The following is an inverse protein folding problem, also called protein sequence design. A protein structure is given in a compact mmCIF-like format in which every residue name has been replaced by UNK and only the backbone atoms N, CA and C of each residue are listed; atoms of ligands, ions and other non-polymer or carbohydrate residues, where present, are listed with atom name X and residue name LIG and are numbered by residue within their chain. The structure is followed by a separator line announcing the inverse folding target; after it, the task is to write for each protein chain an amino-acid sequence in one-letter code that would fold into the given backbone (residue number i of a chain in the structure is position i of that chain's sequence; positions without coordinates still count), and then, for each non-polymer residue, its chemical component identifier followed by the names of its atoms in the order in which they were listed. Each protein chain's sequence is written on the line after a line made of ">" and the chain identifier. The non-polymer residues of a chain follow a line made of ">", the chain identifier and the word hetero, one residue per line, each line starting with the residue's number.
data_IF_788113401161
#
_entry.id   IF_788113401161
#
_cell.length_a   1.000
_cell.length_b   1.000
_cell.length_c   1.000
_cell.angle_alpha   90.00
_cell.angle_beta   90.00
_cell.angle_gamma   90.00
#
_symmetry.space_group_name_H-M   'P 1'
#
loop_
_entity.id
_entity.type
_entity.pdbx_description
1 polymer ?
#
# COMPACT_ATOMS: atom_id res chain seq x y z
N UNK A 1 11.32 11.74 14.64
CA UNK A 1 10.62 11.46 13.72
C UNK A 1 10.73 9.86 12.84
N UNK A 2 9.16 9.18 12.86
CA UNK A 2 9.76 8.11 11.91
C UNK A 2 9.95 8.44 10.60
N UNK A 3 10.52 7.16 10.06
CA UNK A 3 10.48 7.15 8.70
C UNK A 3 9.15 6.16 8.01
N UNK A 4 9.48 6.76 6.61
CA UNK A 4 8.13 6.39 5.82
C UNK A 4 8.32 6.57 5.03
N UNK A 5 7.50 6.27 3.70
CA UNK A 5 6.81 5.44 2.25
C UNK A 5 6.05 6.61 2.11
N UNK A 6 5.57 6.86 0.64
CA UNK A 6 4.40 7.13 0.22
C UNK A 6 3.80 6.51 -0.81
N UNK A 7 2.66 6.40 -0.65
CA UNK A 7 1.70 4.78 -1.34
C UNK A 7 0.99 5.40 -1.83
N UNK A 8 0.37 4.60 -3.04
CA UNK A 8 -0.15 5.16 -3.92
C UNK A 8 -0.36 3.58 -4.45
N UNK A 9 -2.30 4.02 -4.95
CA UNK A 9 -2.63 2.35 -5.98
C UNK A 9 -2.64 2.99 -7.44
N UNK A 10 -2.58 2.54 -8.55
CA UNK A 10 -3.16 2.50 -9.92
C UNK A 10 -4.06 1.56 -10.08
N UNK A 11 -4.78 1.54 -10.67
CA UNK A 11 -6.12 0.75 -10.92
C UNK A 11 -5.96 0.38 -12.84
N UNK A 12 -5.25 0.03 -13.11
CA UNK A 12 -5.30 0.22 -14.88
C UNK A 12 -6.21 -1.24 -15.31
N UNK A 13 -7.39 -1.56 -14.40
CA UNK A 13 -8.44 -2.38 -14.97
C UNK A 13 -9.84 -1.23 -15.37
N UNK A 14 -10.69 -2.50 -15.89
CA UNK A 14 -11.92 -1.35 -16.53
C UNK A 14 -12.90 -1.50 -14.99
N UNK A 15 -12.56 -2.45 -13.94
CA UNK A 15 -13.47 -2.51 -13.00
C UNK A 15 -12.99 -1.44 -11.89
N UNK A 16 -13.82 -0.88 -11.25
CA UNK A 16 -13.33 -0.55 -9.73
C UNK A 16 -13.16 -1.45 -8.26
N UNK A 17 -11.74 -1.40 -7.96
CA UNK A 17 -11.54 -2.31 -6.61
C UNK A 17 -11.72 -1.24 -5.36
N UNK A 18 -11.93 -2.20 -4.04
CA UNK A 18 -11.79 -1.79 -2.77
C UNK A 18 -10.73 -2.33 -2.37
N UNK A 19 -9.79 -1.64 -1.70
CA UNK A 19 -7.78 -1.40 -0.91
C UNK A 19 -8.82 -1.80 0.73
N UNK A 20 -8.15 -2.84 1.05
CA UNK A 20 -8.12 -3.15 2.94
C UNK A 20 -6.51 -3.49 2.95
N UNK A 21 -6.74 -2.94 4.31
CA UNK A 21 -5.17 -3.12 5.33
C UNK A 21 -5.59 -4.18 6.27
N UNK A 22 -4.54 -5.34 6.00
CA UNK A 22 -4.73 -6.37 7.17
C UNK A 22 -3.49 -6.69 7.36
N UNK A 23 -3.06 -7.73 8.42
CA UNK A 23 -1.97 -8.05 9.47
C UNK A 23 -1.50 -6.62 9.70
N UNK A 24 -1.67 -5.80 9.79
CA UNK A 24 -0.72 -4.83 10.06
C UNK A 24 -0.19 -4.17 11.66
N UNK A 25 1.45 -4.28 11.51
CA UNK A 25 2.46 -4.92 12.60
C UNK A 25 3.30 -3.71 12.24
N UNK A 26 2.95 -2.37 13.99
CA UNK A 26 3.80 -1.59 13.73
C UNK A 26 3.97 -0.37 12.88
N UNK A 27 3.09 -0.26 12.48
CA UNK A 27 2.68 0.90 11.10
C UNK A 27 1.52 1.77 11.94
N UNK A 28 1.89 3.02 11.72
CA UNK A 28 0.77 4.07 12.51
C UNK A 28 -0.10 4.27 11.43
N UNK A 29 -1.14 4.00 11.46
CA UNK A 29 -2.53 3.18 11.29
C UNK A 29 -3.48 4.81 11.52
N UNK A 30 -3.57 5.73 12.48
CA UNK A 30 -3.91 6.62 12.28
C UNK A 30 -4.01 7.35 13.10
N UNK A 31 -2.65 9.29 13.08
CA UNK A 31 -2.77 10.02 13.22
C UNK A 31 -0.75 10.32 12.79
N UNK A 32 -0.28 11.13 13.94
CA UNK A 32 1.30 11.23 13.42
C UNK A 32 2.03 11.71 11.91
N UNK A 33 0.78 11.99 11.22
CA UNK A 33 0.97 12.21 9.40
C UNK A 33 1.26 11.00 8.89
N UNK A 34 1.31 9.61 9.43
CA UNK A 34 0.75 8.86 7.70
C UNK A 34 -0.84 8.66 8.46
N UNK A 35 -1.29 8.25 6.77
CA UNK A 35 -2.72 7.78 6.23
C UNK A 35 -2.61 6.58 5.54
N UNK A 36 -2.19 6.02 6.66
CA UNK A 36 -2.69 4.24 6.42
C UNK A 36 -4.02 3.94 5.90
N UNK A 37 -4.94 4.50 6.78
CA UNK A 37 -5.93 4.31 6.75
C UNK A 37 -6.74 4.83 5.64
N UNK A 38 -6.43 5.97 4.82
CA UNK A 38 -6.97 6.18 3.39
C UNK A 38 -6.84 4.78 2.75
N UNK A 39 -6.04 3.91 2.74
CA UNK A 39 -6.44 2.82 1.87
C UNK A 39 -6.99 1.31 3.12
N UNK A 40 -7.70 1.37 4.07
CA UNK A 40 -8.29 0.66 4.51
C UNK A 40 -10.09 0.27 4.35
N UNK A 41 -10.51 0.10 3.37
CA UNK A 41 -11.65 0.54 2.58
C UNK A 41 -11.78 1.70 1.77
N UNK A 42 -10.77 1.45 1.20
CA UNK A 42 -10.51 2.74 0.06
C UNK A 42 -10.83 2.40 -1.42
N UNK A 43 -11.93 3.26 -2.24
CA UNK A 43 -12.29 3.15 -3.60
C UNK A 43 -11.18 3.05 -4.31
N UNK A 44 -10.37 2.51 -5.44
CA UNK A 44 -9.52 2.83 -6.26
C UNK A 44 -10.96 2.81 -7.80
N UNK A 45 -10.78 3.53 -8.19
CA UNK A 45 -11.55 3.57 -9.63
C UNK A 45 -10.93 3.14 -10.71
N UNK A 46 -11.91 2.63 -11.76
CA UNK A 46 -11.21 1.49 -12.99
C UNK A 46 -10.71 2.90 -13.47
N UNK A 47 -9.57 2.29 -14.33
CA UNK A 47 -8.82 3.15 -14.95
C UNK A 47 -8.14 4.67 -14.22
N UNK A 48 -7.56 4.41 -12.93
CA UNK A 48 -7.71 5.24 -11.77
C UNK A 48 -6.77 5.28 -10.62
N UNK A 49 -6.55 6.01 -9.48
CA UNK A 49 -5.65 6.12 -8.48
C UNK A 49 -5.98 6.12 -7.12
N UNK A 50 -5.43 5.81 -6.09
CA UNK A 50 -6.02 6.03 -4.90
C UNK A 50 -4.61 5.93 -4.16
N UNK A 51 -4.65 7.45 -3.52
CA UNK A 51 -5.25 8.44 -3.66
C UNK A 51 -5.00 8.99 -4.87
N UNK A 52 -6.28 9.83 -5.66
CA UNK A 52 -6.05 10.51 -6.77
C UNK A 52 -5.01 11.87 -6.73
N UNK A 53 -4.93 12.37 -6.01
CA UNK A 53 -4.20 13.51 -5.84
C UNK A 53 -2.54 13.13 -6.04
N UNK A 54 -2.42 12.13 -5.34
CA UNK A 54 -1.14 11.21 -5.59
C UNK A 54 -0.38 10.70 -4.22
N UNK A 55 0.84 10.12 -4.30
CA UNK A 55 1.01 9.25 -3.15
C UNK A 55 0.88 9.96 -1.95
N UNK A 56 0.17 9.38 -0.76
CA UNK A 56 0.25 9.58 0.27
C UNK A 56 1.27 8.88 1.52
N UNK A 57 1.37 9.57 2.15
CA UNK A 57 2.71 9.35 3.36
C UNK A 57 2.09 8.22 4.37
N UNK A 58 2.77 6.84 4.53
CA UNK A 58 2.72 6.34 5.53
C UNK A 58 4.20 5.90 6.27
N UNK A 59 3.54 5.43 7.78
CA UNK A 59 5.07 5.61 8.39
C UNK A 59 4.80 4.07 9.16
N UNK A 60 5.98 3.71 9.44
CA UNK A 60 6.57 2.70 10.29
C UNK A 60 6.60 3.37 12.05
N UNK A 61 5.88 2.47 12.84
CA UNK A 61 5.92 3.06 13.93
C UNK A 61 7.42 2.43 14.57
N UNK A 62 8.16 3.47 15.14
CA UNK A 62 9.95 2.91 15.24
C UNK A 62 9.84 3.25 17.01
N UNK A 63 9.12 2.94 18.09
CA UNK A 63 9.51 3.17 19.19
C UNK A 63 8.45 1.88 19.97
N UNK A 64 8.83 1.94 21.30
CA UNK A 64 8.17 1.24 21.87
C UNK A 64 8.20 -0.44 21.61
N UNK A 65 7.28 -1.54 21.84
CA UNK A 65 7.98 -2.84 21.13
C UNK A 65 8.31 -3.06 20.05
N UNK A 66 8.03 -1.73 19.09
CA UNK A 66 8.09 -1.49 17.57
C UNK A 66 9.46 -1.20 17.45
N UNK A 67 10.18 -0.45 18.25
CA UNK A 67 11.90 -0.15 17.84
C UNK A 67 12.51 -1.50 17.92
N UNK A 68 13.33 -1.21 16.55
CA UNK A 68 14.17 -2.50 15.97
C UNK A 68 13.58 -3.54 15.57
N UNK A 69 11.91 -3.20 15.71
CA UNK A 69 11.06 -5.02 14.50
C UNK A 69 10.93 -4.75 13.47
N UNK A 70 10.57 -4.92 12.38
CA UNK A 70 9.70 -5.17 11.39
C UNK A 70 8.53 -4.40 11.46
N UNK A 71 8.24 -3.29 10.49
CA UNK A 71 6.84 -2.93 10.18
C UNK A 71 6.19 -3.63 9.44
N UNK A 72 4.72 -4.04 9.38
CA UNK A 72 4.16 -4.72 8.11
C UNK A 72 2.97 -4.58 7.62
N UNK A 73 2.13 -4.42 6.90
CA UNK A 73 1.28 -4.78 6.24
C UNK A 73 0.64 -5.46 5.20
N UNK A 74 -0.40 -6.21 4.82
CA UNK A 74 -1.09 -6.93 3.92
C UNK A 74 -2.14 -5.72 3.30
N UNK A 75 -1.95 -5.22 2.28
CA UNK A 75 -2.74 -4.53 0.79
C UNK A 75 -3.53 -5.54 -0.23
N UNK A 76 -4.42 -5.70 0.32
CA UNK A 76 -5.44 -6.28 -0.47
C UNK A 76 -6.73 -6.00 -1.12
N UNK A 77 -6.94 -6.23 -2.57
CA UNK A 77 -7.46 -4.92 -3.37
C UNK A 77 -8.66 -6.67 -4.09
N UNK A 78 -9.59 -6.16 -3.60
CA UNK A 78 -11.29 -6.88 -3.47
C UNK A 78 -12.02 -6.11 -4.86
N UNK A 79 -12.81 -7.14 -5.57
CA UNK A 79 -13.99 -6.93 -6.21
C UNK A 79 -15.10 -6.57 -5.71
N UNK A 80 -16.31 -6.03 -6.45
CA UNK A 80 -17.30 -5.39 -6.59
C UNK A 80 -18.23 -6.77 -5.49
N UNK A 81 -17.56 -7.85 -6.13
CA UNK A 81 -18.20 -9.08 -5.39
C UNK A 81 -17.26 -9.57 -4.17
N UNK A 82 -16.44 -9.02 -3.65
CA UNK A 82 -15.34 -9.23 -2.52
C UNK A 82 -14.67 -10.09 -2.69
N UNK A 83 -14.42 -10.38 -3.97
CA UNK A 83 -13.27 -11.45 -4.61
C UNK A 83 -11.90 -10.83 -4.76
N UNK A 84 -10.83 -11.54 -3.82
CA UNK A 84 -9.37 -10.76 -3.80
C UNK A 84 -8.83 -11.40 -5.28
N UNK A 85 -8.92 -9.56 -6.09
CA UNK A 85 -8.26 -9.48 -7.14
C UNK A 85 -6.86 -9.40 -7.24
N UNK A 86 -6.14 -9.14 -5.83
CA UNK A 86 -4.76 -8.78 -5.82
C UNK A 86 -4.48 -8.61 -4.13
N UNK A 87 -3.21 -9.16 -3.75
CA UNK A 87 -2.51 -8.91 -2.24
C UNK A 87 -1.07 -8.83 -2.95
N UNK A 88 -0.21 -7.44 -1.51
CA UNK A 88 0.58 -7.82 -1.43
C UNK A 88 0.62 -7.26 0.13
N UNK A 89 2.23 -7.80 0.52
CA UNK A 89 2.71 -7.71 1.66
C UNK A 89 3.74 -6.92 1.89
N UNK A 90 3.41 -5.82 2.21
CA UNK A 90 4.61 -4.77 2.23
C UNK A 90 5.44 -4.31 4.02
N UNK A 91 6.59 -4.25 4.01
CA UNK A 91 7.49 -4.53 4.79
C UNK A 91 8.49 -3.60 4.81
N UNK A 92 8.86 -2.77 6.14
CA UNK A 92 10.09 -1.85 6.49
C UNK A 92 10.40 -2.85 7.53
N UNK A 93 12.29 -2.73 6.70
CA UNK A 93 13.28 -2.90 7.79
C UNK A 93 14.20 -2.17 8.34
N UNK A 94 13.58 -1.06 8.78
CA UNK A 94 14.37 0.15 9.29
C UNK A 94 14.60 1.11 7.94
N UNK A 95 13.59 1.61 7.41
CA UNK A 95 13.53 2.57 6.25
C UNK A 95 13.86 1.63 5.04
N UNK A 96 13.88 0.00 4.81
CA UNK A 96 14.38 -0.69 3.91
C UNK A 96 12.87 -1.19 3.38
N UNK A 97 12.15 -0.26 2.91
CA UNK A 97 10.50 -0.82 2.22
C UNK A 97 10.98 -1.74 1.81
N UNK A 98 10.21 -3.60 1.28
CA UNK A 98 10.40 -4.31 0.39
C UNK A 98 9.20 -5.25 0.50
N UNK A 99 8.78 -5.53 -0.58
CA UNK A 99 7.61 -6.37 -1.20
C UNK A 99 7.49 -7.51 -0.70
N UNK A 100 6.94 -8.45 -0.70
CA UNK A 100 6.58 -10.07 -0.78
C UNK A 100 5.02 -9.65 -1.12
N UNK A 101 5.35 -10.24 -2.52
CA UNK A 101 4.32 -9.83 -3.76
C UNK A 101 3.81 -11.14 -3.50
N UNK A 102 2.71 -11.55 -2.72
CA UNK A 102 1.35 -12.82 -2.35
C UNK A 102 0.86 -12.91 -3.37
N UNK A 103 0.50 -12.38 -4.39
CA UNK A 103 -0.94 -11.76 -5.38
C UNK A 103 -0.54 -13.49 -6.43
N UNK A 104 -1.70 -13.38 -6.79
CA UNK A 104 -2.15 -14.38 -8.13
C UNK A 104 -1.88 -13.31 -9.22
N UNK A 105 -0.75 -13.21 -9.49
CA UNK A 105 -0.47 -13.22 -11.12
C UNK A 105 -0.63 -11.89 -11.47
N UNK A 106 -1.43 -10.71 -10.70
CA UNK A 106 -1.95 -9.60 -11.02
C UNK A 106 -1.75 -8.40 -10.65
N UNK A 107 -1.02 -8.03 -9.84
CA UNK A 107 -0.21 -7.04 -9.02
C UNK A 107 1.41 -6.84 -9.28
N UNK A 108 1.43 -5.32 -10.25
CA UNK A 108 3.07 -5.21 -10.60
C UNK A 108 2.99 -4.12 -8.79
N UNK A 109 4.43 -4.56 -8.47
CA UNK A 109 4.73 -3.21 -7.34
C UNK A 109 6.06 -2.62 -7.72
N UNK A 110 6.29 -1.37 -7.60
CA UNK A 110 7.37 -0.56 -7.72
C UNK A 110 7.70 0.20 -6.51
N UNK A 111 8.80 -0.24 -6.36
CA UNK A 111 9.60 0.97 -4.84
C UNK A 111 10.63 1.92 -5.74
N UNK A 112 10.32 3.24 -6.10
CA UNK A 112 11.47 4.35 -6.00
C UNK A 112 11.92 4.91 -5.22
N UNK A 113 12.80 5.81 -5.25
CA UNK A 113 13.58 7.18 -4.32
C UNK A 113 12.71 8.00 -5.13
N UNK A 114 12.08 8.38 -3.48
CA UNK A 114 11.16 9.09 -3.52
C UNK A 114 11.59 10.78 -3.70
N UNK A 115 10.49 11.79 -4.18
CA UNK A 115 10.67 12.65 -4.40
C UNK A 115 11.74 13.92 -3.41
N UNK A 116 11.25 13.31 -2.05
CA UNK A 116 11.84 13.81 -0.65
C UNK A 116 13.16 12.89 -0.22
N UNK A 117 14.11 13.47 -0.04
CA UNK A 117 15.22 13.07 -0.13
C UNK A 117 15.30 12.41 1.29
N UNK A 118 15.79 10.94 1.26
CA UNK A 118 15.26 9.58 2.22
C UNK A 118 14.12 9.13 2.43
N UNK A 119 12.90 9.43 1.92
CA UNK A 119 11.88 8.83 1.73
C UNK A 119 11.82 7.93 0.26
N UNK A 120 10.62 6.89 0.52
CA UNK A 120 10.82 5.77 -0.65
C UNK A 120 9.14 6.06 -1.52
N UNK A 121 8.80 6.21 -2.51
CA UNK A 121 7.47 6.45 -3.14
C UNK A 121 7.17 4.50 -3.80
N UNK A 122 6.07 3.76 -3.45
CA UNK A 122 5.71 2.76 -3.50
C UNK A 122 4.04 2.76 -4.22
N UNK A 123 4.40 1.98 -5.40
CA UNK A 123 3.55 2.08 -6.24
C UNK A 123 3.10 0.84 -6.47
N UNK A 124 1.36 0.66 -6.14
CA UNK A 124 0.74 -1.08 -6.24
C UNK A 124 -0.33 -0.64 -7.27
N UNK A 125 0.18 -1.40 -8.44
CA UNK A 125 -0.50 -1.41 -10.09
C UNK A 125 -1.03 -2.74 -10.15
N UNK A 126 -2.66 -2.64 -9.84
CA UNK A 126 -3.39 -3.69 -10.22
C UNK A 126 -3.77 -3.65 -12.04
N UNK A 127 -3.10 -4.69 -12.68
CA UNK A 127 -2.82 -4.99 -14.12
C UNK A 127 -3.87 -5.51 -14.94
N UNK A 128 -4.40 -4.80 -15.94
CA UNK A 128 -5.33 -4.81 -16.94
C UNK A 128 -6.03 -6.10 -16.74
N UNK A 129 -7.03 -5.89 -16.61
CA UNK A 129 -8.12 -7.78 -16.87
C UNK A 129 -9.00 -7.46 -17.59
N UNK A 130 -9.36 -8.36 -18.98
CA UNK A 130 -10.83 -8.50 -19.74
C UNK A 130 -11.41 -9.63 -19.17
N UNK A 131 -12.44 -9.18 -18.34
CA UNK A 131 -13.69 -10.59 -18.41
C UNK A 131 -14.13 -10.61 -17.25
N UNK A 132 -14.24 -10.02 -16.11
CA UNK A 132 -14.38 -10.53 -14.91
C UNK A 132 -15.31 -9.48 -14.48
#
# INVERSE_FOLDING_TARGET
>A
MGKGAFLQILNNSSKLVTSHIVNDKCMHNTGGGSNLELFNGGTVPANGSLPIAGPQYIEAKNSGFCFGNVSEFTLTLLSDQNVIVGMVNIKDSGNKWSIDNQSVNRISVDIQTGSVKGNKDIYVTLLPIEGW
#
